data_IF_006852769181
#
_entry.id   IF_006852769181
#
_cell.length_a   1.000
_cell.length_b   1.000
_cell.length_c   1.000
_cell.angle_alpha   90.00
_cell.angle_beta   90.00
_cell.angle_gamma   90.00
#
_symmetry.space_group_name_H-M   'P 1'
#
loop_
_entity.id
_entity.type
_entity.pdbx_description
1 polymer ?
#
# COMPACT_ATOMS: atom_id res chain seq x y z
N UNK A 1 18.53 9.06 22.81
CA UNK A 1 18.16 9.99 22.19
C UNK A 1 17.86 9.62 20.69
N UNK A 2 18.97 8.89 20.13
CA UNK A 2 18.79 8.37 18.81
C UNK A 2 17.78 7.13 19.11
N UNK A 3 17.41 6.67 20.73
CA UNK A 3 15.45 5.75 19.92
C UNK A 3 14.29 6.20 19.42
N UNK A 4 14.23 7.70 19.61
CA UNK A 4 12.75 8.43 19.34
C UNK A 4 12.53 8.88 18.20
N UNK A 5 13.23 9.23 17.23
CA UNK A 5 12.79 9.14 15.79
C UNK A 5 12.52 7.85 15.17
N UNK A 6 13.25 6.88 15.80
CA UNK A 6 13.01 5.20 15.34
C UNK A 6 11.80 5.35 16.01
N UNK A 7 10.85 5.26 17.09
CA UNK A 7 9.91 4.93 18.16
C UNK A 7 8.61 5.91 16.81
N UNK A 8 8.45 7.35 16.14
CA UNK A 8 8.50 7.71 15.22
C UNK A 8 8.27 6.76 13.77
N UNK A 9 9.17 6.63 13.41
CA UNK A 9 9.53 5.59 12.50
C UNK A 9 8.33 4.43 12.46
N UNK A 10 8.32 3.80 13.45
CA UNK A 10 7.32 2.75 13.85
C UNK A 10 6.16 3.03 14.05
N UNK A 11 5.81 3.87 14.53
CA UNK A 11 4.25 4.56 14.88
C UNK A 11 4.25 4.60 13.39
N UNK A 12 4.51 5.72 12.42
CA UNK A 12 4.25 5.67 11.54
C UNK A 12 3.96 4.65 10.43
N UNK A 13 5.10 4.04 10.31
CA UNK A 13 4.88 2.58 9.57
C UNK A 13 4.01 1.64 9.97
N UNK A 14 3.46 1.58 11.50
CA UNK A 14 2.17 0.70 11.71
C UNK A 14 1.18 1.29 11.06
N UNK A 15 0.66 2.83 11.58
CA UNK A 15 -0.22 3.71 11.08
C UNK A 15 -0.07 3.67 9.43
N UNK A 16 0.80 3.48 8.60
CA UNK A 16 0.49 3.04 7.78
C UNK A 16 0.04 2.25 6.87
N UNK A 17 0.83 0.69 7.47
CA UNK A 17 0.30 -0.71 7.17
C UNK A 17 -1.19 -1.21 7.56
N UNK A 18 -1.61 -0.10 8.48
CA UNK A 18 -3.07 -0.46 9.07
C UNK A 18 -3.88 0.36 7.85
N UNK A 19 -3.52 0.97 7.85
CA UNK A 19 -4.61 2.27 7.48
C UNK A 19 -4.41 2.34 5.64
N UNK A 20 -3.14 2.19 5.36
CA UNK A 20 -3.10 2.27 3.58
C UNK A 20 -3.27 0.73 3.77
N UNK A 21 -2.79 -0.64 4.45
CA UNK A 21 -3.05 -1.72 4.05
C UNK A 21 -4.74 -2.28 3.82
N UNK A 22 -5.51 -1.71 4.62
CA UNK A 22 -6.73 -1.60 4.20
C UNK A 22 -7.40 -1.37 3.37
N UNK A 23 -6.96 0.49 2.73
CA UNK A 23 -7.35 0.49 1.39
C UNK A 23 -6.62 -0.33 0.11
N UNK A 24 -5.77 -0.93 0.03
CA UNK A 24 -4.95 -1.63 -0.76
C UNK A 24 -5.62 -3.02 -0.60
N UNK A 25 -5.90 -3.57 0.36
CA UNK A 25 -6.72 -4.87 0.48
C UNK A 25 -8.07 -4.26 0.19
N UNK A 26 -8.85 -3.45 0.06
CA UNK A 26 -10.12 -2.85 -0.52
C UNK A 26 -10.45 -3.17 -1.99
N UNK A 27 -9.10 -2.79 -2.91
CA UNK A 27 -8.95 -2.74 -3.90
C UNK A 27 -8.52 -4.20 -4.95
N UNK A 28 -8.33 -5.37 -3.20
CA UNK A 28 -7.82 -6.61 -3.63
C UNK A 28 -9.17 -7.26 -3.87
N UNK A 29 -10.67 -6.94 -3.15
CA UNK A 29 -11.91 -7.40 -3.28
C UNK A 29 -12.05 -7.15 -4.09
N UNK A 30 -11.86 -5.71 -4.94
CA UNK A 30 -12.64 -5.51 -6.15
C UNK A 30 -12.15 -6.59 -7.27
N UNK A 31 -11.08 -7.00 -6.89
CA UNK A 31 -10.59 -7.91 -8.63
C UNK A 31 -10.90 -9.29 -7.85
N UNK A 32 -10.95 -9.89 -6.79
CA UNK A 32 -11.84 -11.14 -6.30
C UNK A 32 -12.97 -11.25 -6.14
N UNK A 33 -13.80 -9.78 -6.69
CA UNK A 33 -15.14 -9.56 -6.50
C UNK A 33 -16.01 -10.99 -7.63
N UNK A 34 -16.16 -12.51 -7.30
CA UNK A 34 -16.50 -13.25 -7.76
C UNK A 34 -18.15 -13.11 -7.93
N UNK A 35 -19.16 -13.89 -8.76
CA UNK A 35 -20.17 -13.80 -8.81
C UNK A 35 -20.43 -12.72 -10.10
N UNK A 36 -22.11 -12.52 -10.64
CA UNK A 36 -22.47 -11.82 -11.78
C UNK A 36 -22.29 -10.21 -11.63
N UNK A 37 -22.37 -9.62 -12.72
CA UNK A 37 -21.63 -8.41 -13.22
C UNK A 37 -22.17 -7.24 -11.52
N UNK A 38 -23.33 -7.39 -11.43
CA UNK A 38 -24.46 -6.71 -10.41
C UNK A 38 -23.51 -6.70 -8.88
N UNK A 39 -23.07 -7.97 -8.79
CA UNK A 39 -22.62 -8.01 -7.02
C UNK A 39 -20.87 -7.38 -7.20
N UNK A 40 -20.16 -7.32 -8.35
CA UNK A 40 -18.86 -6.75 -8.17
C UNK A 40 -19.09 -5.36 -8.33
N UNK A 41 -20.49 -4.55 -8.83
CA UNK A 41 -20.37 -3.01 -9.01
C UNK A 41 -20.18 -2.85 -7.85
N UNK A 42 -21.78 -3.84 -6.55
CA UNK A 42 -22.10 -3.78 -5.59
C UNK A 42 -20.64 -3.50 -4.79
N UNK A 43 -19.69 -4.12 -4.89
CA UNK A 43 -18.34 -4.57 -3.87
C UNK A 43 -17.56 -3.70 -4.09
N UNK A 44 -17.56 -2.58 -4.98
CA UNK A 44 -16.77 -1.89 -5.50
C UNK A 44 -17.24 -0.46 -5.39
N UNK A 45 -17.99 -0.41 -5.48
CA UNK A 45 -18.97 0.65 -5.39
C UNK A 45 -19.00 1.03 -3.44
N UNK A 46 -19.24 0.05 -2.67
CA UNK A 46 -19.11 -0.06 -1.18
C UNK A 46 -17.74 0.22 -0.83
N UNK A 47 -16.36 -0.08 -1.64
CA UNK A 47 -15.04 -0.21 -1.59
C UNK A 47 -14.71 1.52 -1.83
N UNK A 48 -15.58 1.67 -2.61
CA UNK A 48 -14.94 3.57 -3.05
C UNK A 48 -15.72 4.13 -1.61
N UNK A 49 -16.83 3.85 -1.65
CA UNK A 49 -17.53 5.04 -0.54
C UNK A 49 -16.59 5.14 0.52
N UNK A 50 -16.36 3.80 1.39
CA UNK A 50 -15.68 3.87 2.47
C UNK A 50 -14.38 4.02 2.58
N UNK A 51 -13.73 3.33 1.78
CA UNK A 51 -12.26 3.93 1.06
C UNK A 51 -11.80 5.92 0.44
N UNK A 52 -12.49 6.38 -0.13
CA UNK A 52 -12.41 7.52 -1.00
C UNK A 52 -11.80 8.30 0.04
N UNK A 53 -12.60 8.99 1.11
CA UNK A 53 -12.07 9.88 1.81
C UNK A 53 -10.41 9.62 2.21
N UNK A 54 -9.99 8.18 2.73
CA UNK A 54 -9.08 8.26 3.72
C UNK A 54 -7.81 8.41 2.83
N UNK A 55 -7.66 7.37 1.60
CA UNK A 55 -7.15 7.44 0.86
C UNK A 55 -5.65 8.23 0.91
N UNK A 56 -5.93 9.62 0.33
CA UNK A 56 -5.02 10.63 0.61
C UNK A 56 -4.01 11.04 1.98
N UNK A 57 -4.76 10.58 3.10
CA UNK A 57 -4.52 10.68 3.77
C UNK A 57 -3.53 9.54 4.36
N UNK A 58 -3.49 8.36 3.97
CA UNK A 58 -2.73 7.20 4.45
C UNK A 58 -1.31 7.64 3.80
N UNK A 59 -1.33 8.45 2.27
CA UNK A 59 0.07 8.51 2.06
C UNK A 59 1.05 9.61 2.96
N UNK A 60 0.20 10.06 3.61
CA UNK A 60 1.33 11.19 4.49
C UNK A 60 2.20 10.03 5.06
N UNK A 61 1.91 9.20 5.83
CA UNK A 61 2.25 8.16 6.78
C UNK A 61 3.75 7.63 6.31
N UNK A 62 3.49 7.17 4.64
CA UNK A 62 4.62 6.81 4.00
C UNK A 62 5.53 7.79 3.66
N UNK A 63 5.30 9.02 3.37
CA UNK A 63 6.29 10.47 3.42
C UNK A 63 6.55 10.74 4.74
N UNK A 64 6.03 10.37 5.77
CA UNK A 64 6.54 10.72 7.16
C UNK A 64 7.74 9.74 7.58
N UNK A 65 7.81 8.72 7.24
CA UNK A 65 8.53 7.74 7.56
C UNK A 65 9.81 7.65 6.85
N UNK A 66 9.93 8.50 5.85
CA UNK A 66 10.40 8.68 4.71
C UNK A 66 11.65 9.70 5.19
N UNK A 67 10.48 10.77 5.13
CA UNK A 67 11.47 11.76 5.92
C UNK A 67 12.27 12.17 6.97
N UNK A 68 11.76 11.15 8.13
CA UNK A 68 12.49 11.14 9.40
C UNK A 68 13.20 10.20 9.28
N UNK A 69 13.21 8.88 8.53
CA UNK A 69 14.31 7.82 8.21
C UNK A 69 15.49 8.69 7.80
N UNK A 70 15.30 9.51 6.59
CA UNK A 70 16.58 10.18 5.61
C UNK A 70 16.99 11.29 6.73
N UNK A 71 15.97 12.02 7.19
CA UNK A 71 16.68 13.58 8.51
C UNK A 71 17.52 12.45 9.72
N UNK A 72 16.76 11.92 10.22
CA UNK A 72 17.42 10.76 11.48
C UNK A 72 18.68 10.16 11.33
N UNK A 73 18.55 9.29 10.25
CA UNK A 73 19.47 8.18 9.88
C UNK A 73 19.52 7.81 8.46
N UNK A 74 20.57 8.92 8.01
CA UNK A 74 21.13 9.35 6.41
C UNK A 74 21.82 8.19 5.76
N UNK A 75 22.41 7.55 6.93
CA UNK A 75 23.39 6.51 6.07
C UNK A 75 22.61 5.16 6.23
N UNK A 76 21.50 5.07 6.81
CA UNK A 76 20.56 3.79 6.92
C UNK A 76 19.60 4.08 5.43
N UNK A 77 19.54 5.27 5.25
CA UNK A 77 17.79 6.09 4.52
C UNK A 77 19.10 5.70 2.74
N UNK A 78 20.25 5.97 2.78
CA UNK A 78 21.08 6.09 1.45
C UNK A 78 21.11 4.66 1.29
N UNK A 79 21.81 3.47 2.50
CA UNK A 79 21.51 2.12 2.25
C UNK A 79 20.51 1.52 1.79
N UNK A 80 19.82 1.69 2.13
CA UNK A 80 18.01 1.14 1.84
C UNK A 80 17.78 1.60 0.56
N UNK A 81 17.50 2.76 0.37
CA UNK A 81 17.16 3.35 -0.95
C UNK A 81 17.92 2.98 -2.25
N UNK A 82 19.58 2.65 -2.02
CA UNK A 82 20.19 2.56 -3.13
C UNK A 82 20.19 1.10 -3.37
N UNK A 83 20.46 0.13 -2.93
CA UNK A 83 20.21 -1.08 -2.41
C UNK A 83 18.67 -1.54 -2.59
N UNK A 84 17.43 -0.86 -2.32
CA UNK A 84 16.37 -1.70 -2.90
C UNK A 84 15.81 -0.65 -3.55
N UNK A 85 16.45 -0.37 -4.81
CA UNK A 85 16.09 0.53 -5.66
C UNK A 85 14.39 0.41 -6.28
N UNK A 86 15.53 -1.01 -6.68
CA UNK A 86 13.73 -1.45 -7.80
C UNK A 86 12.27 -2.06 -7.11
N UNK A 87 12.20 -2.37 -6.02
CA UNK A 87 11.08 -2.57 -5.31
C UNK A 87 10.58 -1.25 -4.43
N UNK A 88 11.38 -0.10 -4.38
CA UNK A 88 10.92 1.06 -4.01
C UNK A 88 10.11 1.63 -5.00
N UNK A 89 10.80 2.42 -6.59
CA UNK A 89 10.38 2.52 -7.32
C UNK A 89 9.24 1.27 -8.16
N UNK A 90 9.01 0.15 -8.03
CA UNK A 90 8.15 -0.61 -8.03
C UNK A 90 6.71 -0.61 -7.32
N UNK A 91 6.44 0.11 -5.95
CA UNK A 91 5.82 0.20 -4.95
C UNK A 91 5.40 2.06 -5.40
N UNK A 92 6.37 3.00 -5.70
CA UNK A 92 6.31 4.39 -6.71
C UNK A 92 5.38 4.07 -7.41
N UNK A 93 5.65 2.98 -8.22
CA UNK A 93 4.66 3.52 -9.25
C UNK A 93 3.82 2.88 -9.30
N UNK A 94 3.06 1.65 -8.33
CA UNK A 94 1.86 1.43 -7.93
C UNK A 94 1.11 2.43 -7.09
N UNK A 95 1.35 3.41 -6.31
CA UNK A 95 0.73 4.23 -6.25
C UNK A 95 0.64 5.46 -7.10
N UNK A 96 1.28 5.71 -7.91
CA UNK A 96 0.68 6.63 -8.84
C UNK A 96 -0.41 6.11 -10.45
N UNK A 97 -0.07 4.73 -10.19
CA UNK A 97 -0.69 4.26 -10.98
C UNK A 97 -2.28 4.05 -10.55
N UNK A 98 -2.35 4.03 -9.19
CA UNK A 98 -3.69 4.03 -7.95
C UNK A 98 -4.10 5.47 -8.14
N UNK A 99 -3.81 6.20 -7.60
CA UNK A 99 -4.32 7.58 -8.14
C UNK A 99 -4.57 8.56 -9.13
N UNK A 100 -3.78 7.74 -10.30
CA UNK A 100 -4.24 7.73 -11.54
C UNK A 100 -5.77 7.13 -11.71
N UNK A 101 -5.79 5.97 -10.76
CA UNK A 101 -6.92 5.60 -11.44
C UNK A 101 -8.35 5.97 -10.98
N UNK A 102 -8.10 6.56 -9.80
CA UNK A 102 -9.24 7.23 -8.76
C UNK A 102 -9.64 8.46 -9.59
N UNK A 103 -8.53 8.93 -10.03
CA UNK A 103 -8.78 10.56 -11.11
C UNK A 103 -9.02 10.78 -12.76
N UNK A 104 -8.88 9.78 -13.15
CA UNK A 104 -9.53 9.19 -14.48
C UNK A 104 -10.82 8.32 -14.80
N UNK A 105 -11.12 7.86 -13.44
CA UNK A 105 -12.09 7.53 -13.41
C UNK A 105 -13.66 8.07 -13.37
N UNK A 106 -13.35 8.85 -12.60
CA UNK A 106 -14.82 10.14 -12.82
C UNK A 106 -14.91 10.47 -13.86
N UNK A 107 -14.35 10.64 -14.87
CA UNK A 107 -14.11 11.23 -15.58
C UNK A 107 -14.74 10.31 -17.21
N UNK A 108 -15.20 8.86 -17.13
CA UNK A 108 -15.27 7.47 -18.14
C UNK A 108 -16.56 7.20 -17.77
N UNK A 109 -17.52 7.56 -19.16
CA UNK A 109 -18.70 7.52 -19.03
C UNK A 109 -18.95 5.99 -19.95
N UNK A 110 -18.24 5.52 -20.46
CA UNK A 110 -18.01 4.05 -20.58
C UNK A 110 -17.69 2.71 -20.37
N UNK A 111 -18.48 1.55 -20.03
CA UNK A 111 -18.06 0.54 -19.18
C UNK A 111 -16.95 0.22 -19.93
N UNK A 112 -16.66 0.08 -21.20
CA UNK A 112 -15.41 -0.60 -21.81
C UNK A 112 -13.99 0.34 -21.58
N UNK A 113 -14.55 1.61 -21.20
CA UNK A 113 -12.97 2.10 -20.57
C UNK A 113 -12.73 2.38 -19.67
N UNK A 114 -14.03 1.71 -18.37
CA UNK A 114 -13.39 1.24 -17.06
C UNK A 114 -12.57 -0.07 -16.84
N UNK A 115 -13.42 -0.92 -17.37
CA UNK A 115 -12.13 -2.34 -17.83
C UNK A 115 -10.84 -2.03 -17.50
N UNK A 116 -9.65 -1.44 -18.19
CA UNK A 116 -8.31 -1.25 -18.13
C UNK A 116 -8.22 -0.64 -16.51
N UNK A 117 -8.94 0.61 -16.35
CA UNK A 117 -8.77 1.26 -15.19
C UNK A 117 -8.78 0.68 -13.95
N UNK A 118 -9.87 -0.21 -14.46
CA UNK A 118 -9.94 -1.37 -13.23
C UNK A 118 -9.15 -2.16 -12.68
N UNK A 119 -8.72 -2.71 -13.89
CA UNK A 119 -6.90 -3.52 -13.64
C UNK A 119 -5.95 -3.20 -13.34
N UNK A 120 -5.62 -1.74 -13.83
CA UNK A 120 -4.84 -1.36 -13.44
C UNK A 120 -4.87 -0.98 -11.45
N UNK A 121 -5.40 -0.22 -11.47
CA UNK A 121 -6.04 0.07 -9.72
C UNK A 121 -6.37 -1.36 -9.36
N UNK A 122 -6.46 -2.48 -9.33
CA UNK A 122 -6.62 -3.48 -8.99
C UNK A 122 -5.05 -4.19 -9.02
N UNK A 123 -4.18 -4.48 -10.36
CA UNK A 123 -2.93 -4.79 -9.96
C UNK A 123 -2.08 -3.35 -9.52
N UNK A 124 -1.91 -2.26 -9.31
CA UNK A 124 -1.44 -1.48 -8.33
C UNK A 124 -1.74 -1.91 -6.93
N UNK A 125 -2.83 -2.13 -6.65
CA UNK A 125 -3.38 -2.06 -5.16
C UNK A 125 -2.64 -3.60 -4.66
N UNK A 126 -1.74 -4.31 -5.69
CA UNK A 126 -1.67 -5.67 -5.29
C UNK A 126 0.46 -5.41 -4.67
N UNK A 127 0.92 -4.93 -6.03
CA UNK A 127 2.01 -4.88 -6.28
C UNK A 127 2.71 -3.54 -5.84
N UNK A 128 2.42 -2.54 -4.88
CA UNK A 128 2.53 -1.79 -3.85
C UNK A 128 3.12 -2.33 -2.45
N UNK A 129 1.50 -3.03 -2.08
CA UNK A 129 2.16 -3.62 -0.73
C UNK A 129 3.17 -4.86 -0.65
N UNK A 130 2.75 -5.58 -1.82
CA UNK A 130 4.02 -6.45 -2.12
C UNK A 130 5.44 -5.71 -1.85
N UNK A 131 5.53 -5.10 -3.10
CA UNK A 131 6.53 -4.32 -2.87
C UNK A 131 7.02 -4.00 -1.88
N UNK A 132 6.43 -2.99 -1.10
CA UNK A 132 6.79 -2.24 0.16
C UNK A 132 7.02 -3.42 1.47
N UNK A 133 6.87 -4.79 0.87
CA UNK A 133 6.66 -5.70 2.25
C UNK A 133 8.30 -6.30 1.56
N UNK A 134 8.48 -6.38 0.62
CA UNK A 134 9.67 -7.08 0.25
C UNK A 134 10.74 -6.02 0.33
N UNK A 135 11.00 -5.17 0.28
CA UNK A 135 11.83 -3.93 1.35
C UNK A 135 12.16 -4.29 2.58
N UNK A 136 11.05 -4.75 3.16
CA UNK A 136 10.81 -4.43 4.93
C UNK A 136 11.53 -6.00 5.00
N UNK A 137 11.26 -7.12 3.97
CA UNK A 137 12.09 -8.25 4.14
C UNK A 137 13.31 -8.35 3.81
N UNK A 138 13.38 -7.58 3.06
CA UNK A 138 15.58 -7.51 2.55
C UNK A 138 15.96 -6.87 3.70
N UNK A 139 15.89 -5.79 4.47
CA UNK A 139 16.24 -5.19 5.43
C UNK A 139 16.15 -6.13 6.40
N UNK A 140 14.88 -7.17 6.84
CA UNK A 140 14.94 -8.12 7.74
C UNK A 140 16.19 -9.16 8.03
N UNK A 141 15.73 -9.78 6.73
CA UNK A 141 16.80 -10.77 5.99
C UNK A 141 18.04 -10.34 6.29
N UNK A 142 18.67 -8.72 6.47
CA UNK A 142 20.25 -8.38 6.86
C UNK A 142 20.80 -8.73 5.52
N UNK A 143 20.15 -7.82 3.90
CA UNK A 143 20.77 -8.12 2.77
C UNK A 143 21.06 -6.63 1.79
N UNK A 144 20.18 -5.55 3.20
CA UNK A 144 20.81 -4.45 2.86
C UNK A 144 22.53 -3.91 3.65
N UNK A 145 23.45 -4.29 3.00
CA UNK A 145 24.47 -3.46 3.28
C UNK A 145 24.31 -1.85 3.75
N UNK A 146 25.70 -1.79 4.82
CA UNK A 146 25.69 -0.38 4.59
C UNK A 146 26.97 0.15 3.54
N UNK A 147 25.96 1.70 3.34
CA UNK A 147 26.71 2.13 2.51
C UNK A 147 25.72 2.25 0.80
N UNK A 148 26.54 3.14 0.67
CA UNK A 148 25.70 3.72 -1.27
C UNK A 148 25.87 2.57 -1.72
N UNK A 149 25.00 1.92 -2.55
CA UNK A 149 25.07 0.90 -3.94
C UNK A 149 26.10 -0.14 -2.94
N UNK A 150 25.92 -0.23 -2.11
CA UNK A 150 26.94 -1.19 -1.62
C UNK A 150 26.25 -2.80 -1.68
N UNK A 151 24.59 -3.22 -2.02
CA UNK A 151 23.64 -4.46 -2.00
C UNK A 151 23.68 -4.64 -3.32
N UNK A 152 23.53 -6.01 -3.79
CA UNK A 152 22.87 -6.27 -5.04
C UNK A 152 21.10 -5.53 -5.41
N UNK A 153 21.03 -4.62 -6.59
CA UNK A 153 19.87 -4.37 -6.78
C UNK A 153 18.54 -5.43 -6.51
N UNK A 154 19.02 -7.16 -7.15
CA UNK A 154 17.86 -7.99 -7.57
C UNK A 154 17.77 -8.77 -6.57
N UNK A 155 18.87 -9.93 -5.98
CA UNK A 155 18.76 -10.62 -5.06
C UNK A 155 18.59 -9.99 -3.20
N UNK A 156 18.78 -8.51 -3.34
CA UNK A 156 18.53 -8.07 -1.64
C UNK A 156 17.11 -8.42 -1.81
N UNK A 157 16.07 -8.36 -2.60
CA UNK A 157 14.51 -8.20 -2.30
C UNK A 157 13.89 -9.67 -2.79
N UNK A 158 14.59 -10.20 -4.05
CA UNK A 158 14.40 -11.35 -4.46
C UNK A 158 14.37 -12.51 -3.89
N UNK A 159 14.62 -12.47 -2.08
CA UNK A 159 14.66 -13.67 -1.74
C UNK A 159 13.59 -14.38 -0.94
N UNK A 160 13.63 -15.18 0.00
CA UNK A 160 12.22 -15.78 0.55
C UNK A 160 11.91 -15.88 1.84
N UNK A 161 12.40 -14.77 2.29
CA UNK A 161 11.87 -14.19 3.59
C UNK A 161 11.58 -12.81 2.80
N UNK A 162 11.63 -11.67 1.88
CA UNK A 162 11.45 -10.68 1.42
C UNK A 162 10.02 -11.21 0.21
N UNK A 163 9.70 -12.63 -0.03
CA UNK A 163 8.61 -12.69 -0.95
C UNK A 163 7.96 -12.91 0.14
N UNK A 164 7.90 -13.50 1.27
CA UNK A 164 6.86 -14.72 1.98
C UNK A 164 6.51 -12.89 2.84
N UNK A 165 7.02 -11.86 2.93
CA UNK A 165 7.19 -10.59 3.73
C UNK A 165 6.00 -10.17 3.08
N UNK A 166 6.20 -9.94 1.49
CA UNK A 166 5.56 -9.36 0.29
C UNK A 166 4.28 -9.64 0.89
N UNK A 167 4.03 -10.90 0.27
CA UNK A 167 2.81 -11.72 0.55
C UNK A 167 1.72 -11.47 2.08
N UNK A 168 2.40 -11.76 2.86
CA UNK A 168 2.44 -11.34 4.10
C UNK A 168 1.83 -10.09 4.26
N UNK A 169 1.87 -9.08 3.90
CA UNK A 169 1.84 -7.42 3.56
C UNK A 169 0.43 -7.30 2.67
N UNK A 170 0.38 -7.75 1.51
CA UNK A 170 -0.90 -7.99 0.70
C UNK A 170 -1.87 -8.87 1.31
N UNK A 171 -1.64 -10.42 1.95
CA UNK A 171 -2.59 -10.79 3.09
C UNK A 171 -3.09 -10.07 4.22
N UNK A 172 -2.70 -9.25 4.86
CA UNK A 172 -2.75 -8.07 5.95
C UNK A 172 -3.49 -7.17 5.59
N UNK A 173 -3.60 -6.57 4.28
CA UNK A 173 -4.13 -5.88 3.89
C UNK A 173 -5.30 -6.08 3.15
N UNK A 174 -5.99 -7.44 2.59
CA UNK A 174 -7.28 -7.90 2.37
C UNK A 174 -7.85 -8.07 3.67
N UNK A 175 -7.42 -8.71 4.90
CA UNK A 175 -7.54 -9.32 5.88
C UNK A 175 -8.11 -7.82 6.58
N UNK A 176 -7.32 -6.70 6.48
CA UNK A 176 -8.04 -5.53 6.76
C UNK A 176 -9.23 -4.67 6.71
N UNK A 177 -8.94 -4.94 4.95
CA UNK A 177 -10.26 -4.43 4.52
C UNK A 177 -11.24 -5.00 4.68
N UNK A 178 -11.40 -6.60 4.71
CA UNK A 178 -12.41 -6.98 4.93
C UNK A 178 -13.69 -6.70 5.80
N UNK A 179 -12.41 -6.68 7.52
CA UNK A 179 -12.79 -6.48 8.12
C UNK A 179 -13.46 -5.16 8.61
N UNK A 180 -12.88 -4.11 7.86
CA UNK A 180 -13.49 -2.62 7.79
C UNK A 180 -14.64 -2.67 7.07
N UNK A 181 -14.66 -2.86 6.04
CA UNK A 181 -15.75 -3.09 5.10
C UNK A 181 -16.77 -3.83 5.56
N UNK A 182 -16.72 -4.73 6.34
CA UNK A 182 -17.71 -5.44 6.78
C UNK A 182 -18.30 -4.34 7.81
N UNK A 183 -17.64 -3.85 8.67
CA UNK A 183 -18.31 -2.68 9.54
C UNK A 183 -18.96 -1.93 8.99
N UNK A 184 -18.20 -1.18 8.39
CA UNK A 184 -19.36 -0.59 7.05
C UNK A 184 -20.28 -0.51 6.52
N UNK A 185 -20.41 -1.83 5.91
CA UNK A 185 -21.55 -2.44 5.16
C UNK A 185 -22.92 -2.84 6.67
N UNK A 186 -22.46 -2.59 7.59
CA UNK A 186 -23.29 -3.09 9.09
C UNK A 186 -23.90 -1.46 9.39
N UNK A 187 -23.04 -0.56 9.01
CA UNK A 187 -23.40 0.89 9.74
C UNK A 187 -23.97 1.28 8.46
N UNK A 188 -24.64 0.66 7.11
CA UNK A 188 -24.76 1.10 6.28
C UNK A 188 -26.68 0.24 6.14
N UNK A 189 -26.39 -0.89 7.29
CA UNK A 189 -27.81 -1.65 6.89
C UNK A 189 -27.71 -2.23 5.84
N UNK A 190 -26.44 -2.66 5.05
CA UNK A 190 -26.40 -3.08 3.72
C UNK A 190 -26.02 -4.74 4.61
N UNK A 191 -27.00 -6.01 4.56
CA UNK A 191 -27.08 -6.61 5.07
C UNK A 191 -26.44 -7.86 4.02
N UNK A 192 -26.54 -7.94 2.87
CA UNK A 192 -25.85 -8.80 1.96
C UNK A 192 -24.39 -8.53 1.93
N UNK A 193 -23.81 -7.00 1.70
CA UNK A 193 -22.62 -7.17 1.87
C UNK A 193 -21.78 -7.28 3.19
N UNK A 194 -22.74 -7.08 4.12
CA UNK A 194 -22.30 -7.51 5.81
C UNK A 194 -21.70 -8.83 5.13
N UNK A 195 -22.67 -9.97 5.16
CA UNK A 195 -22.61 -11.62 5.22
C UNK A 195 -21.28 -11.51 4.36
N UNK A 196 -21.23 -11.13 3.21
CA UNK A 196 -20.25 -11.24 1.91
C UNK A 196 -18.87 -11.00 2.88
N UNK A 197 -18.26 -9.92 3.30
CA UNK A 197 -17.29 -9.06 3.65
C UNK A 197 -16.82 -9.69 5.23
N UNK A 198 -17.68 -9.98 6.36
CA UNK A 198 -17.67 -10.97 7.15
C UNK A 198 -17.07 -12.58 6.74
N UNK A 199 -17.43 -13.05 5.89
CA UNK A 199 -17.10 -14.45 5.38
C UNK A 199 -15.70 -14.05 4.70
N UNK A 200 -15.46 -13.10 3.85
CA UNK A 200 -14.16 -12.70 3.12
C UNK A 200 -12.69 -12.11 4.85
N UNK A 201 -13.72 -11.39 5.65
CA UNK A 201 -13.06 -11.33 6.99
C UNK A 201 -12.53 -12.35 7.63
N UNK A 202 -12.97 -13.27 7.72
CA UNK A 202 -12.71 -14.46 8.70
C UNK A 202 -11.64 -15.62 7.75
N UNK A 203 -12.15 -15.43 6.45
CA UNK A 203 -11.08 -16.34 5.34
C UNK A 203 -9.94 -15.72 5.16
N UNK A 204 -9.70 -14.89 5.16
CA UNK A 204 -8.37 -14.05 4.87
C UNK A 204 -7.59 -13.96 6.13
N UNK A 205 -8.29 -13.51 7.50
CA UNK A 205 -8.11 -13.60 9.21
C UNK A 205 -7.24 -15.03 9.14
N UNK A 206 -7.83 -16.00 8.76
CA UNK A 206 -7.36 -17.41 8.69
C UNK A 206 -6.27 -17.80 7.95
N UNK A 207 -6.22 -17.15 6.44
CA UNK A 207 -5.13 -17.50 5.44
C UNK A 207 -4.00 -16.79 5.77
N UNK A 208 -3.76 -15.04 6.22
CA UNK A 208 -3.13 -14.20 6.60
C UNK A 208 -2.37 -14.88 7.98
N UNK A 209 -3.15 -15.40 8.86
CA UNK A 209 -2.44 -16.18 10.18
C UNK A 209 -1.80 -17.55 9.87
N UNK A 210 -2.36 -18.64 9.03
CA UNK A 210 -1.86 -19.58 8.03
C UNK A 210 -0.22 -19.17 7.43
N UNK A 211 -0.76 -18.40 6.70
CA UNK A 211 0.87 -17.06 5.96
C UNK A 211 1.71 -16.40 7.03
N UNK A 212 1.35 -16.17 8.02
CA UNK A 212 2.21 -15.75 9.03
C UNK A 212 2.81 -17.19 9.48
N UNK A 213 2.42 -17.94 9.99
CA UNK A 213 3.03 -19.40 10.62
C UNK A 213 3.75 -19.52 9.34
N UNK A 214 3.54 -19.66 8.56
CA UNK A 214 4.41 -20.48 7.48
C UNK A 214 5.74 -19.06 6.91
N UNK A 215 5.58 -17.82 7.16
CA UNK A 215 6.18 -16.70 6.74
C UNK A 215 7.34 -16.53 8.45
N UNK A 216 7.15 -17.31 9.52
CA UNK A 216 8.18 -18.22 10.64
C UNK A 216 9.02 -19.21 10.11
N UNK A 217 8.45 -20.25 9.39
CA UNK A 217 8.93 -21.58 9.37
C UNK A 217 10.49 -20.75 8.02
N UNK A 218 9.85 -20.03 6.97
CA UNK A 218 10.92 -19.30 6.29
C UNK A 218 11.84 -18.37 6.80
N UNK A 219 11.42 -17.65 7.71
CA UNK A 219 12.49 -16.73 8.19
C UNK A 219 13.38 -17.47 9.36
N UNK A 220 13.04 -18.71 9.56
CA UNK A 220 14.10 -19.52 10.53
C UNK A 220 15.02 -20.64 9.82
N UNK A 221 14.71 -20.13 8.61
CA UNK A 221 15.82 -20.61 7.60
C UNK A 221 16.71 -19.60 6.95
N UNK A 222 16.24 -18.78 6.49
CA UNK A 222 16.45 -17.72 5.69
C UNK A 222 17.08 -16.51 6.54
N UNK A 223 16.78 -15.88 7.58
CA UNK A 223 16.57 -14.80 8.35
C UNK A 223 17.26 -15.34 9.91
N UNK A 224 18.28 -16.38 10.71
CA UNK A 224 17.73 -17.12 11.63
C UNK A 224 17.91 -15.52 12.92
N UNK A 225 18.58 -14.68 12.77
CA UNK A 225 18.74 -13.50 13.35
C UNK A 225 17.74 -12.88 13.54
N UNK A 226 16.74 -12.43 12.63
CA UNK A 226 15.20 -11.93 13.07
C UNK A 226 14.59 -13.09 13.64
N UNK A 227 14.56 -14.51 13.36
CA UNK A 227 13.31 -15.56 14.18
C UNK A 227 14.07 -15.55 15.36
N UNK A 228 15.72 -15.60 15.58
CA UNK A 228 16.12 -15.29 17.07
C UNK A 228 15.54 -14.42 17.87
N UNK A 229 15.19 -12.91 17.44
CA UNK A 229 14.55 -11.94 18.08
C UNK A 229 13.49 -11.59 18.04
N UNK A 230 12.51 -12.92 17.14
CA UNK A 230 11.05 -12.74 17.04
C UNK A 230 10.88 -13.91 18.09
N UNK A 231 11.68 -14.84 18.85
CA UNK A 231 11.41 -15.88 19.95
C UNK A 231 12.14 -15.46 20.94
N UNK A 232 12.66 -14.31 21.14
CA UNK A 232 13.36 -13.74 22.59
C UNK A 232 12.11 -12.60 23.33
N UNK A 233 12.45 -12.34 24.46
CA UNK A 233 11.13 -11.31 24.93
C UNK A 233 10.74 -10.74 25.03
N UNK A 234 11.23 -9.54 23.99
CA UNK A 234 10.28 -9.08 23.67
C UNK A 234 9.29 -8.79 22.07
N UNK A 235 9.97 -10.09 21.25
CA UNK A 235 9.51 -10.40 20.14
C UNK A 235 8.37 -11.32 20.31
N UNK A 236 8.51 -12.29 21.37
CA UNK A 236 7.78 -13.47 21.26
C UNK A 236 6.52 -12.85 22.30
N UNK A 237 6.73 -11.49 23.14
CA UNK A 237 5.26 -10.92 23.62
C UNK A 237 4.68 -10.03 22.30
N UNK A 238 5.44 -9.44 21.33
CA UNK A 238 4.63 -8.91 20.10
C UNK A 238 3.99 -10.01 19.33
N UNK A 239 4.35 -10.84 18.75
CA UNK A 239 3.74 -12.56 18.49
C UNK A 239 2.15 -13.01 19.32
N UNK A 240 2.56 -12.91 20.11
CA UNK A 240 1.55 -13.25 20.91
C UNK A 240 0.34 -12.36 21.41
N UNK A 241 0.57 -10.91 21.18
CA UNK A 241 -0.31 -9.86 21.02
C UNK A 241 -0.83 -9.92 19.88
N UNK A 242 -0.25 -10.16 18.34
CA UNK A 242 -1.03 -10.43 17.63
C UNK A 242 -1.70 -11.51 16.95
N UNK A 243 -1.11 -12.13 17.93
CA UNK A 243 -2.01 -14.17 17.98
C UNK A 243 -3.24 -13.45 18.61
N UNK A 244 -3.33 -13.02 19.86
CA UNK A 244 -4.60 -12.77 20.58
C UNK A 244 -5.06 -12.02 20.29
N UNK A 245 -5.08 -10.41 19.54
CA UNK A 245 -5.57 -9.62 18.88
C UNK A 245 -5.88 -10.02 17.59
N UNK A 246 -5.52 -11.31 17.01
CA UNK A 246 -6.21 -11.29 15.45
C UNK A 246 -7.20 -12.67 15.73
N UNK A 247 -6.96 -13.51 16.90
CA UNK A 247 -7.67 -14.20 17.44
C UNK A 247 -9.53 -13.58 17.85
N UNK A 248 -8.89 -12.42 18.64
CA UNK A 248 -9.64 -11.88 19.09
C UNK A 248 -11.06 -10.89 18.20
N UNK A 249 -10.38 -10.34 17.08
CA UNK A 249 -10.84 -10.26 15.86
C UNK A 249 -11.80 -11.27 15.54
N UNK A 250 -11.38 -12.43 14.88
CA UNK A 250 -11.51 -13.24 14.76
C UNK A 250 -13.34 -13.70 14.95
N UNK A 251 -13.45 -13.93 16.61
CA UNK A 251 -14.24 -14.23 17.31
C UNK A 251 -15.63 -12.65 17.35
N UNK A 252 -14.62 -11.63 17.40
CA UNK A 252 -15.60 -10.42 17.17
C UNK A 252 -16.63 -10.30 15.81
N UNK A 253 -15.55 -10.68 15.00
CA UNK A 253 -16.04 -10.53 13.44
C UNK A 253 -17.63 -12.31 13.26
N UNK A 254 -16.91 -13.08 13.99
CA UNK A 254 -18.06 -13.86 13.84
C UNK A 254 -19.50 -14.09 15.05
N UNK A 255 -19.44 -12.76 16.16
CA UNK A 255 -20.36 -12.49 17.03
C UNK A 255 -20.78 -11.20 16.32
N UNK A 256 -20.70 -10.54 15.34
CA UNK A 256 -21.07 -9.11 14.41
C UNK A 256 -20.42 -8.37 15.24
N UNK A 257 -19.31 -8.03 16.17
CA UNK A 257 -19.08 -6.80 16.60
C UNK A 257 -18.03 -5.97 16.10
N UNK A 258 -18.38 -4.98 15.19
CA UNK A 258 -17.61 -4.89 14.23
C UNK A 258 -16.44 -3.43 14.38
N UNK A 259 -17.55 -3.04 15.64
CA UNK A 259 -16.33 -1.50 16.23
C UNK A 259 -15.21 -2.27 16.94
N UNK A 260 -15.12 -2.94 18.15
CA UNK A 260 -14.09 -3.66 18.50
C UNK A 260 -13.33 -4.47 17.70
N UNK A 261 -14.18 -5.01 16.75
CA UNK A 261 -12.91 -6.02 15.79
C UNK A 261 -12.38 -5.09 14.61
N UNK A 262 -12.60 -4.05 14.47
CA UNK A 262 -11.49 -2.97 13.77
C UNK A 262 -10.35 -2.49 14.31
N UNK A 263 -10.73 -2.05 15.71
CA UNK A 263 -9.25 -2.10 16.23
C UNK A 263 -8.44 -3.00 17.01
N UNK A 264 -8.83 -4.52 17.34
CA UNK A 264 -8.34 -5.65 17.30
C UNK A 264 -7.66 -5.87 16.16
N UNK A 265 -7.89 -5.42 15.00
CA UNK A 265 -7.44 -5.94 13.84
C UNK A 265 -6.32 -4.83 13.92
N UNK A 266 -6.58 -3.86 13.64
CA UNK A 266 -5.38 -2.76 13.77
C UNK A 266 -4.66 -2.97 14.62
N UNK A 267 -4.62 -3.73 16.22
CA UNK A 267 -3.83 -4.35 17.05
C UNK A 267 -2.68 -5.79 16.65
N UNK A 268 -3.91 -6.13 16.01
CA UNK A 268 -2.64 -7.43 15.33
C UNK A 268 -2.08 -7.32 14.47
N UNK A 269 -1.90 -6.47 13.31
CA UNK A 269 -0.97 -5.92 12.70
C UNK A 269 -0.06 -4.89 12.99
N UNK A 270 -0.65 -4.22 13.56
CA UNK A 270 0.46 -3.58 14.19
C UNK A 270 1.60 -3.45 15.22
N UNK A 271 1.37 -5.21 15.88
CA UNK A 271 2.01 -5.74 16.69
C UNK A 271 2.79 -6.63 15.74
N UNK A 272 2.97 -7.06 14.62
CA UNK A 272 3.56 -7.82 13.51
C UNK A 272 4.77 -6.43 13.34
N UNK A 273 4.49 -5.43 13.09
CA UNK A 273 5.35 -4.53 12.90
C UNK A 273 6.14 -4.08 14.06
N UNK A 274 5.64 -3.98 14.95
CA UNK A 274 6.44 -3.81 16.48
C UNK A 274 7.23 -5.29 16.47
N UNK A 275 6.81 -6.46 16.70
CA UNK A 275 7.47 -7.61 16.47
C UNK A 275 8.75 -7.39 15.58
N UNK A 276 8.69 -7.35 14.51
CA UNK A 276 9.76 -6.96 13.59
C UNK A 276 10.56 -6.13 14.19
N UNK A 277 10.56 -4.87 14.20
CA UNK A 277 11.19 -3.68 15.33
C UNK A 277 11.92 -4.00 16.50
N UNK A 278 11.24 -4.88 17.28
CA UNK A 278 11.96 -5.37 18.55
C UNK A 278 12.66 -6.29 18.31
N UNK A 279 12.47 -7.51 17.36
CA UNK A 279 13.58 -8.60 17.04
C UNK A 279 14.32 -8.10 16.40
N UNK A 280 14.72 -6.67 16.32
CA UNK A 280 15.73 -6.25 15.46
C UNK A 280 17.03 -5.60 16.07
N UNK A 281 16.70 -5.37 17.44
CA UNK A 281 17.33 -4.15 18.90
C UNK A 281 18.34 -5.36 18.74
N UNK A 282 19.52 -4.44 19.00
CA UNK A 282 19.62 -2.69 18.98
C UNK A 282 19.92 -2.56 17.23
N UNK A 283 20.03 -3.16 16.23
CA UNK A 283 20.60 -3.27 15.09
C UNK A 283 19.58 -2.44 13.82
N UNK A 284 19.89 -1.76 13.31
CA UNK A 284 19.26 -0.90 11.91
C UNK A 284 19.52 -1.87 10.58
N UNK A 285 20.76 -1.99 10.32
CA UNK A 285 20.78 -2.97 9.29
C UNK A 285 22.61 -3.67 9.96
N UNK A 286 22.98 -4.73 8.72
CA UNK A 286 24.07 -5.40 9.64
C UNK A 286 25.29 -4.83 9.83
N UNK A 287 25.87 -5.00 11.21
CA UNK A 287 26.66 -4.08 11.92
C UNK A 287 26.56 -2.07 11.84
N UNK A 288 25.24 -2.10 12.07
CA UNK A 288 25.37 -0.96 12.26
C UNK A 288 24.07 -0.56 13.49
N UNK A 289 24.28 -0.41 14.56
CA UNK A 289 23.52 0.41 15.35
C UNK A 289 22.50 1.67 15.65
N UNK A 290 21.09 1.76 16.27
CA UNK A 290 20.47 2.89 15.99
C UNK A 290 21.15 3.89 16.66
N UNK A 291 22.19 3.91 17.75
CA UNK A 291 23.04 5.08 18.11
C UNK A 291 24.00 5.12 16.97
N UNK A 292 24.47 4.49 16.21
CA UNK A 292 25.77 4.84 15.11
C UNK A 292 25.42 5.57 14.04
N UNK A 293 23.91 4.68 13.46
CA UNK A 293 23.45 5.36 12.19
C UNK A 293 22.28 6.68 12.27
N UNK A 294 22.40 7.50 13.94
CA UNK A 294 21.65 8.47 14.12
C UNK A 294 22.60 9.69 13.79
N UNK A 295 22.09 11.09 13.41
CA UNK A 295 22.37 11.85 12.54
C UNK A 295 22.72 13.01 14.25
N UNK A 296 23.48 14.04 14.09
CA UNK A 296 23.96 14.82 14.81
C UNK A 296 23.26 15.25 15.88
N UNK A 297 22.98 15.20 17.39
CA UNK A 297 22.67 16.32 18.39
C UNK A 297 21.33 17.02 17.99
N UNK A 298 21.94 18.05 17.42
CA UNK A 298 20.74 19.05 16.92
C UNK A 298 20.25 18.96 15.93
N UNK A 299 20.42 18.07 15.00
CA UNK A 299 19.77 17.50 14.08
C UNK A 299 18.53 16.53 14.48
N UNK A 300 18.69 16.03 15.65
CA UNK A 300 17.63 15.11 16.00
C UNK A 300 17.09 15.64 16.88
N UNK A 301 17.19 16.96 17.80
CA UNK A 301 16.60 17.35 18.43
C UNK A 301 15.69 18.47 17.67
N UNK A 302 15.95 19.14 16.45
CA UNK A 302 15.38 19.66 15.54
C UNK A 302 13.96 19.08 14.92
N UNK A 303 14.42 17.26 14.56
CA UNK A 303 13.43 16.34 13.79
C UNK A 303 12.73 16.02 14.79
N UNK A 304 12.35 15.84 16.41
CA UNK A 304 11.68 15.47 17.59
C UNK A 304 10.66 16.84 17.92
N UNK A 305 11.29 17.94 17.57
CA UNK A 305 10.73 19.28 17.84
C UNK A 305 9.53 19.39 16.63
N UNK A 306 10.20 19.64 15.58
CA UNK A 306 9.56 19.40 14.25
C UNK A 306 8.16 18.67 14.36
N UNK A 307 8.59 17.41 14.50
CA UNK A 307 7.69 16.32 14.75
C UNK A 307 6.54 16.44 15.60
N UNK A 308 7.03 16.74 16.81
CA UNK A 308 5.77 17.02 17.90
C UNK A 308 4.99 18.36 17.51
N UNK A 309 5.75 19.48 16.73
CA UNK A 309 5.27 20.53 16.49
C UNK A 309 3.91 20.12 15.54
N UNK A 310 4.46 19.44 14.37
CA UNK A 310 3.37 18.72 13.49
C UNK A 310 2.46 17.75 14.22
N UNK A 311 2.57 17.13 14.74
CA UNK A 311 1.66 15.97 15.36
C UNK A 311 0.79 16.99 15.65
N UNK A 312 0.74 18.12 16.80
CA UNK A 312 -0.40 19.22 17.32
C UNK A 312 -1.39 19.75 16.27
N UNK A 313 -0.79 19.69 15.05
CA UNK A 313 -1.73 19.80 14.24
C UNK A 313 -2.31 19.02 13.04
N UNK A 314 -1.48 17.65 12.82
CA UNK A 314 -2.15 16.51 12.36
C UNK A 314 -3.29 15.90 13.33
N UNK A 315 -2.59 15.49 14.33
CA UNK A 315 -3.09 14.51 15.33
C UNK A 315 -5.09 15.18 15.14
N UNK A 316 -5.48 16.35 15.37
CA UNK A 316 -6.68 16.98 16.12
C UNK A 316 -7.51 17.09 14.54
N UNK A 317 -6.66 17.41 13.53
CA UNK A 317 -7.09 17.46 12.55
C UNK A 317 -7.64 15.73 11.71
N UNK A 318 -6.64 14.84 11.86
CA UNK A 318 -7.01 13.23 11.49
C UNK A 318 -8.23 12.83 12.52
N UNK A 319 -8.49 13.09 14.00
CA UNK A 319 -9.01 12.46 14.41
C UNK A 319 -11.03 13.37 14.00
N UNK A 320 -10.72 14.13 13.99
CA UNK A 320 -11.81 15.37 13.13
C UNK A 320 -12.58 14.85 11.87
N UNK A 321 -11.13 14.19 10.47
CA UNK A 321 -11.75 13.63 9.70
C UNK A 321 -12.69 12.27 9.90
N UNK A 322 -11.52 11.59 10.60
CA UNK A 322 -12.30 10.36 11.15
C UNK A 322 -13.46 10.00 11.90
N UNK A 323 -13.75 10.94 12.48
CA UNK A 323 -15.02 11.11 13.40
C UNK A 323 -16.28 11.42 12.70
N UNK A 324 -15.69 12.45 11.29
CA UNK A 324 -16.87 12.82 10.33
C UNK A 324 -17.37 11.79 9.28
N UNK A 325 -15.85 11.11 9.00
CA UNK A 325 -16.37 10.19 8.10
C UNK A 325 -16.81 8.55 9.06
N UNK A 326 -16.24 8.54 10.08
CA UNK A 326 -17.40 6.89 11.20
C UNK A 326 -18.70 7.52 11.43
N UNK A 327 -19.29 8.63 11.39
CA UNK A 327 -20.27 9.58 11.71
C UNK A 327 -20.97 9.19 10.50
N UNK A 328 -20.72 8.97 9.48
CA UNK A 328 -21.52 9.07 7.97
C UNK A 328 -22.14 10.40 7.92
N UNK A 329 -21.30 11.54 8.15
CA UNK A 329 -21.73 12.62 7.77
C UNK A 329 -20.79 13.32 6.79
N UNK A 330 -20.19 12.42 5.76
CA UNK A 330 -19.46 12.69 4.27
C UNK A 330 -20.22 11.92 3.97
N UNK A 331 -20.75 11.11 3.73
CA UNK A 331 -21.61 10.60 2.89
C UNK A 331 -22.73 11.21 2.25
N UNK A 332 -22.53 11.24 0.64
CA UNK A 332 -23.33 12.15 -0.30
C UNK A 332 -24.52 11.48 -0.06
N UNK A 333 -25.33 12.52 0.16
CA UNK A 333 -26.66 12.59 0.24
C UNK A 333 -27.24 11.79 -0.92
N UNK A 334 -28.36 10.70 -0.97
CA UNK A 334 -29.21 10.12 -1.66
C UNK A 334 -29.62 11.48 -3.09
N UNK A 335 -28.74 11.53 -4.09
CA UNK A 335 -28.69 12.04 -5.18
C UNK A 335 -29.03 11.13 -6.34
N UNK A 336 -30.71 11.82 -6.91
CA UNK A 336 -31.37 10.77 -7.94
C UNK A 336 -30.36 10.38 -9.17
N UNK A 337 -30.32 9.26 -9.24
CA UNK A 337 -29.01 8.65 -10.81
C UNK A 337 -29.23 9.94 -11.48
N UNK A 338 -28.15 10.01 -11.86
CA UNK A 338 -27.32 11.02 -13.13
C UNK A 338 -28.28 10.49 -14.55
N UNK A 339 -28.52 11.30 -14.65
CA UNK A 339 -29.15 11.53 -16.06
C UNK A 339 -28.42 10.95 -17.12
N UNK A 340 -28.98 9.55 -18.03
CA UNK A 340 -27.70 8.69 -18.75
C UNK A 340 -27.95 9.54 -20.16
N UNK A 341 -26.83 10.47 -20.64
CA UNK A 341 -26.34 11.06 -21.50
C UNK A 341 -25.81 9.75 -22.85
N UNK A 342 -26.80 10.55 -24.16
CA UNK A 342 -26.50 8.88 -25.28
C UNK A 342 -25.08 9.25 -26.02
N UNK A 343 -25.05 7.78 -26.48
CA UNK A 343 -23.42 7.37 -26.57
C UNK A 343 -22.84 7.76 -27.97
N UNK A 344 -21.54 8.48 -27.60
CA UNK A 344 -20.69 8.56 -28.92
C UNK A 344 -20.10 7.44 -29.40
N UNK A 345 -19.61 7.50 -30.76
CA UNK A 345 -18.79 6.95 -31.86
C UNK A 345 -18.00 7.07 -31.59
N UNK A 346 -17.04 6.19 -31.72
CA UNK A 346 -15.81 5.97 -31.49
C UNK A 346 -14.86 5.97 -33.13
N UNK A 347 -13.62 6.48 -33.22
CA UNK A 347 -12.85 6.19 -34.75
C UNK A 347 -11.65 5.62 -34.54
N UNK A 348 -11.66 4.52 -35.42
CA UNK A 348 -11.11 3.27 -34.65
C UNK A 348 -9.36 3.08 -35.37
N UNK A 349 -8.94 3.92 -36.19
CA UNK A 349 -7.30 4.18 -37.04
C UNK A 349 -6.06 4.31 -36.43
N UNK A 350 -6.76 5.42 -35.07
CA UNK A 350 -5.50 5.77 -34.51
C UNK A 350 -4.89 4.95 -33.13
N UNK A 351 -5.85 4.37 -32.83
CA UNK A 351 -6.00 3.97 -31.13
C UNK A 351 -4.77 2.51 -31.34
N UNK A 352 -4.40 1.67 -32.48
CA UNK A 352 -3.83 1.05 -32.73
C UNK A 352 -2.51 0.94 -32.71
N UNK A 353 -2.07 1.99 -33.37
CA UNK A 353 -0.19 2.61 -33.31
C UNK A 353 0.24 3.04 -32.18
N UNK A 354 -0.51 3.68 -31.50
CA UNK A 354 0.08 3.83 -29.89
C UNK A 354 0.03 2.36 -28.99
N UNK A 355 -1.30 2.00 -29.23
CA UNK A 355 -1.19 0.68 -28.40
C UNK A 355 0.01 0.04 -28.50
N UNK A 356 0.31 -0.42 -29.52
CA UNK A 356 1.72 -0.92 -30.35
C UNK A 356 2.94 -0.56 -29.73
N UNK A 357 3.26 0.66 -29.54
CA UNK A 357 3.92 1.72 -29.42
C UNK A 357 4.15 1.51 -27.68
N UNK A 358 2.88 1.64 -26.94
CA UNK A 358 3.15 1.48 -25.41
C UNK A 358 3.52 0.15 -25.13
N UNK A 359 2.92 -1.00 -26.05
CA UNK A 359 3.22 -2.62 -25.72
C UNK A 359 5.03 -2.76 -25.97
N UNK A 360 5.34 -1.94 -26.94
CA UNK A 360 6.88 -1.90 -27.81
C UNK A 360 7.97 -1.24 -26.08
N UNK A 361 7.49 -0.57 -26.46
CA UNK A 361 8.00 0.40 -25.32
C UNK A 361 8.24 -0.34 -23.38
N UNK A 362 7.14 -0.68 -23.78
CA UNK A 362 7.19 -1.76 -22.09
C UNK A 362 7.91 -2.84 -21.93
N UNK A 363 7.80 -3.69 -22.86
CA UNK A 363 8.74 -4.40 -23.44
C UNK A 363 10.37 -4.54 -23.49
N UNK A 364 10.47 -3.26 -24.22
CA UNK A 364 11.72 -2.87 -24.37
C UNK A 364 12.69 -2.43 -22.60
N UNK A 365 11.25 -1.43 -21.78
CA UNK A 365 11.99 -0.89 -20.87
C UNK A 365 12.13 -1.94 -19.72
N UNK A 366 11.16 -2.98 -19.45
CA UNK A 366 11.51 -4.30 -18.67
C UNK A 366 12.31 -4.95 -19.14
N UNK A 367 12.89 -5.26 -20.43
CA UNK A 367 13.89 -5.97 -20.79
C UNK A 367 15.55 -5.08 -20.39
N UNK A 368 15.82 -4.08 -20.66
CA UNK A 368 16.60 -3.29 -20.35
C UNK A 368 16.95 -3.01 -18.99
N UNK A 369 15.69 -3.30 -18.03
CA UNK A 369 15.70 -2.97 -16.63
C UNK A 369 16.52 -4.16 -15.62
N UNK A 370 16.21 -5.60 -16.41
CA UNK A 370 15.98 -6.95 -15.59
C UNK A 370 17.49 -7.16 -16.82
N UNK A 371 17.92 -7.06 -17.24
CA UNK A 371 19.10 -7.61 -18.10
C UNK A 371 20.48 -6.88 -18.05
N UNK A 372 20.24 -5.63 -17.99
CA UNK A 372 21.63 -4.62 -17.78
C UNK A 372 22.27 -4.46 -16.45
N UNK A 373 23.57 -4.56 -16.62
CA UNK A 373 24.01 -4.08 -15.35
C UNK A 373 24.85 -2.60 -15.91
N UNK A 374 24.61 -2.41 -16.92
CA UNK A 374 24.96 -0.76 -17.28
C UNK A 374 24.04 0.25 -16.58
N UNK A 375 24.69 1.61 -16.23
CA UNK A 375 24.20 2.87 -15.46
C UNK A 375 22.78 3.31 -16.34
N UNK A 376 23.75 3.33 -17.59
CA UNK A 376 22.80 4.17 -18.65
C UNK A 376 22.10 3.11 -19.50
N UNK A 377 22.21 2.19 -19.85
CA UNK A 377 20.73 1.67 -20.07
C UNK A 377 19.63 1.11 -19.19
N UNK A 378 20.38 1.00 -17.76
CA UNK A 378 18.83 0.86 -16.97
C UNK A 378 18.55 2.80 -17.02
N UNK A 379 19.07 3.71 -17.21
CA UNK A 379 18.53 4.92 -17.07
C UNK A 379 17.42 4.92 -18.40
N UNK A 380 17.85 4.53 -19.50
CA UNK A 380 17.04 4.36 -20.75
C UNK A 380 15.39 3.41 -21.05
N UNK A 381 16.29 2.61 -20.03
CA UNK A 381 15.07 1.70 -19.40
C UNK A 381 13.96 1.77 -18.67
N UNK A 382 14.34 3.11 -17.67
CA UNK A 382 13.40 3.61 -16.94
C UNK A 382 12.53 4.60 -17.76
N UNK A 383 13.45 5.32 -18.44
CA UNK A 383 12.65 6.29 -19.60
C UNK A 383 11.90 5.77 -20.51
N UNK A 384 11.96 4.11 -20.92
CA UNK A 384 10.73 3.59 -21.84
C UNK A 384 9.83 3.39 -21.03
N UNK A 385 9.99 2.82 -19.81
CA UNK A 385 8.83 2.67 -19.03
C UNK A 385 8.25 3.67 -18.70
N UNK A 386 8.64 5.56 -18.66
CA UNK A 386 7.86 6.39 -18.66
C UNK A 386 7.00 6.52 -19.49
N UNK A 387 7.73 6.52 -20.97
CA UNK A 387 7.33 6.80 -22.27
C UNK A 387 6.02 6.13 -22.39
N UNK A 388 6.04 4.26 -22.36
CA UNK A 388 5.22 3.54 -21.85
C UNK A 388 3.64 3.92 -21.41
N UNK A 389 3.84 4.51 -19.77
CA UNK A 389 2.96 5.37 -18.61
C UNK A 389 2.53 6.63 -19.49
N UNK A 390 3.23 7.34 -19.96
CA UNK A 390 2.76 8.85 -21.01
C UNK A 390 1.79 8.15 -21.96
N UNK A 391 2.51 7.01 -22.69
CA UNK A 391 1.89 6.77 -24.30
C UNK A 391 0.50 6.10 -23.91
N UNK A 392 0.02 5.37 -22.85
CA UNK A 392 -0.83 5.13 -22.32
C UNK A 392 -1.48 6.51 -21.82
N UNK A 393 -1.06 6.65 -20.70
CA UNK A 393 -1.95 8.05 -20.52
C UNK A 393 -2.24 9.05 -21.63
N UNK A 394 -1.62 8.83 -22.63
CA UNK A 394 -2.39 9.99 -23.99
C UNK A 394 -3.50 9.26 -24.93
N UNK A 395 -2.91 7.88 -24.69
CA UNK A 395 -4.44 6.93 -25.21
C UNK A 395 -5.96 7.11 -24.49
N UNK A 396 -6.00 7.42 -23.15
CA UNK A 396 -6.35 7.95 -22.07
C UNK A 396 -7.17 9.28 -22.39
N UNK A 397 -6.13 10.30 -22.77
CA UNK A 397 -6.48 12.06 -22.51
C UNK A 397 -7.14 12.07 -23.74
N UNK A 398 -6.74 11.65 -25.03
CA UNK A 398 -7.25 11.81 -26.50
C UNK A 398 -8.29 11.82 -26.80
N UNK A 399 -9.60 12.43 -26.10
CA UNK A 399 -10.80 12.59 -26.50
C UNK A 399 -11.08 14.20 -26.26
N UNK A 400 -11.62 14.25 -27.53
CA UNK A 400 -11.48 15.79 -28.15
C UNK A 400 -12.82 16.23 -27.98
N UNK A 401 -13.22 16.78 -26.98
CA UNK A 401 -14.46 17.68 -27.08
C UNK A 401 -14.30 19.31 -26.58
N UNK A 402 -12.86 19.55 -26.13
CA UNK A 402 -13.19 20.67 -25.67
C UNK A 402 -12.80 22.06 -27.24
N UNK A 403 -13.03 21.39 -27.87
CA UNK A 403 -12.62 22.52 -29.48
C UNK A 403 -14.00 22.82 -30.21
N UNK A 404 -15.37 22.15 -29.73
CA UNK A 404 -16.48 22.33 -30.55
C UNK A 404 -17.49 23.21 -29.85
N UNK A 405 -17.21 23.77 -28.63
CA UNK A 405 -17.96 24.76 -27.84
C UNK A 405 -17.69 26.21 -28.44
N UNK A 406 -16.70 26.59 -29.50
CA UNK A 406 -16.26 27.72 -29.50
C UNK A 406 -16.98 28.06 -31.21
N UNK A 407 -16.94 27.25 -31.72
CA UNK A 407 -18.11 27.63 -33.60
C UNK A 407 -19.55 27.49 -33.38
N UNK A 408 -20.27 27.62 -32.42
CA UNK A 408 -21.50 27.51 -32.36
C UNK A 408 -21.80 28.58 -31.83
N UNK A 409 -21.18 30.29 -31.57
CA UNK A 409 -21.21 31.48 -30.96
C UNK A 409 -20.61 32.34 -31.86
N UNK A 410 -20.62 32.13 -33.37
CA UNK A 410 -20.24 33.07 -34.87
C UNK A 410 -20.97 33.45 -35.26
#
# INVERSE_FOLDING_TARGET
MAEIPMAFILAGLAAYTVLAGADFGAGLWTLLAGGGPASRVAVRDHARHAMGPVWEANHVWLIFVLVVCWTAYPVVFGSIMSTLAIPVFLAAVGIILRGASYALRGQLDTSRAQHPIENLFALSSILTPFALGTVVGGIASGRVPVGNAAGDPVTSWLNPTSVVIGALAVATGGYLAAVYLAADAHRLGERTLELDFRARALVSGLCAGALALAALVVVRSDAPALFHGLTSDGGIAAVGVSVAAGLMTLFLVWRRHFGPARASAALAVAAIVAGWALAQRPRVLPGLTIDQAAASRPTLLATIIAVACGAIVLVPSLLLLFRLVLRGRLDPADTPSATILPPRTPRKEQNHLLAAFAAATFLIGVGMTVIANSGWVLALGIICLFACAISTFGLAAADPSQQTESRIHG
#
